data_IF_263685754755
#
_entry.id   IF_263685754755
#
_cell.length_a   1.000
_cell.length_b   1.000
_cell.length_c   1.000
_cell.angle_alpha   90.00
_cell.angle_beta   90.00
_cell.angle_gamma   90.00
#
_symmetry.space_group_name_H-M   'P 1'
#
loop_
_entity.id
_entity.type
_entity.pdbx_description
1 polymer ?
#
# COMPACT_ATOMS: atom_id res chain seq x y z
N UNK A 1 -10.48 -2.65 -2.17
CA UNK A 1 -10.00 -1.32 -3.22
C UNK A 1 -9.27 -1.05 -3.48
N UNK A 2 -9.06 -0.50 -4.60
CA UNK A 2 -7.36 0.18 -5.25
C UNK A 2 -8.07 1.46 -5.80
N UNK A 3 -7.32 2.62 -5.60
CA UNK A 3 -8.00 4.08 -5.99
C UNK A 3 -7.37 4.07 -7.04
N UNK A 4 -7.81 5.27 -7.89
CA UNK A 4 -7.10 5.54 -9.38
C UNK A 4 -5.74 6.21 -9.30
N UNK A 5 -4.55 6.04 -10.09
CA UNK A 5 -3.59 5.80 -10.42
C UNK A 5 -2.35 4.83 -9.72
N UNK A 6 -2.99 3.71 -9.03
CA UNK A 6 -2.52 3.06 -8.15
C UNK A 6 -1.46 2.18 -8.86
N UNK A 7 -0.11 2.08 -8.84
CA UNK A 7 0.73 1.15 -9.65
C UNK A 7 1.09 -0.42 -8.51
N UNK A 8 0.71 -1.28 -9.06
CA UNK A 8 1.45 -2.71 -7.68
C UNK A 8 2.08 -3.08 -9.07
N UNK A 9 3.39 -3.78 -8.53
CA UNK A 9 4.32 -4.07 -9.00
C UNK A 9 5.66 -5.25 -8.24
N UNK A 10 5.65 -6.48 -8.42
CA UNK A 10 6.28 -7.23 -7.40
C UNK A 10 6.08 -7.12 -6.16
N UNK A 11 4.37 -6.99 -5.83
CA UNK A 11 4.18 -6.66 -4.68
C UNK A 11 2.82 -8.08 -3.82
N UNK A 12 2.96 -8.24 -2.46
CA UNK A 12 1.67 -9.07 -2.12
C UNK A 12 0.73 -8.60 -1.56
N UNK A 13 -0.51 -8.83 -1.93
CA UNK A 13 -1.63 -8.00 -0.98
C UNK A 13 -2.73 -8.97 -0.52
N UNK A 14 -3.33 -8.83 0.95
CA UNK A 14 -3.53 -9.48 1.31
C UNK A 14 -5.40 -8.83 1.30
N UNK A 15 -6.47 -9.37 1.65
CA UNK A 15 -7.89 -9.10 1.58
C UNK A 15 -8.07 -7.84 2.13
N UNK A 16 -9.48 -7.46 1.79
CA UNK A 16 -10.29 -6.33 2.09
C UNK A 16 -8.83 -5.29 2.33
N UNK A 17 -7.97 -4.74 1.72
CA UNK A 17 -6.95 -3.75 1.50
C UNK A 17 -7.94 -1.94 0.92
N UNK A 18 -7.70 -1.53 1.68
CA UNK A 18 -8.23 0.15 0.78
C UNK A 18 -7.09 0.67 0.98
N UNK A 19 -6.57 1.01 -0.64
CA UNK A 19 -5.48 1.70 -1.22
C UNK A 19 -5.85 2.78 -1.89
N UNK A 20 -5.52 4.01 -1.55
CA UNK A 20 -5.65 5.46 -2.11
C UNK A 20 -4.80 5.48 -3.26
N UNK A 21 -5.46 6.42 -3.99
CA UNK A 21 -5.13 7.10 -5.30
C UNK A 21 -3.54 7.26 -5.39
N UNK A 22 -2.71 7.29 -6.63
CA UNK A 22 -1.62 7.30 -6.45
C UNK A 22 -0.56 6.61 -5.55
N UNK A 23 -0.76 5.70 -4.91
CA UNK A 23 -0.35 4.91 -3.73
C UNK A 23 0.60 3.99 -5.26
N UNK A 24 2.10 4.08 -4.76
CA UNK A 24 2.72 2.97 -5.26
C UNK A 24 3.32 1.92 -4.68
N UNK A 25 3.22 0.42 -4.93
CA UNK A 25 3.42 -0.74 -4.11
C UNK A 25 4.24 -1.57 -5.11
N UNK A 26 5.26 -1.29 -4.63
CA UNK A 26 6.48 -1.67 -5.30
C UNK A 26 7.76 -2.12 -5.11
N UNK A 27 8.76 -3.15 -5.46
CA UNK A 27 9.99 -3.84 -5.19
C UNK A 27 9.80 -4.37 -4.06
N UNK A 28 8.92 -5.78 -3.80
CA UNK A 28 9.11 -6.96 -3.24
C UNK A 28 7.89 -6.29 -1.65
N UNK A 29 7.39 -4.81 -1.29
CA UNK A 29 6.19 -5.04 -0.75
C UNK A 29 5.41 -5.49 -0.38
N UNK A 30 5.09 -5.91 0.83
CA UNK A 30 4.13 -6.87 1.24
C UNK A 30 2.59 -6.26 1.99
N UNK A 31 1.58 -6.15 1.43
CA UNK A 31 0.52 -5.39 2.11
C UNK A 31 -0.43 -6.69 2.91
N UNK A 32 -0.82 -6.74 4.23
CA UNK A 32 -1.39 -7.29 4.82
C UNK A 32 -2.96 -7.50 4.68
N UNK A 33 -3.81 -8.02 5.62
CA UNK A 33 -5.73 -8.13 5.20
C UNK A 33 -5.36 -6.69 6.02
N UNK A 34 -6.98 -6.53 5.48
CA UNK A 34 -7.49 -5.32 6.22
C UNK A 34 -6.61 -3.87 6.55
N UNK A 35 -5.78 -3.74 5.86
CA UNK A 35 -5.08 -2.69 5.45
C UNK A 35 -5.63 -1.12 4.98
N UNK A 36 -5.81 0.08 5.57
CA UNK A 36 -6.00 1.17 5.11
C UNK A 36 -4.43 1.99 4.65
N UNK A 37 -4.65 2.19 3.07
CA UNK A 37 -3.37 3.14 2.86
C UNK A 37 -3.81 4.23 2.53
N UNK A 38 -3.93 5.57 2.79
CA UNK A 38 -4.09 6.91 2.21
C UNK A 38 -3.21 7.08 0.64
N UNK A 39 -3.90 8.13 0.35
CA UNK A 39 -3.20 8.50 -1.11
C UNK A 39 -1.88 8.80 -1.21
N UNK A 40 -1.53 8.82 -1.81
CA UNK A 40 0.58 9.22 -2.66
C UNK A 40 1.25 8.52 -1.57
N UNK A 41 1.04 7.30 -1.10
CA UNK A 41 2.09 6.74 -0.74
C UNK A 41 2.68 5.97 -1.37
N UNK A 42 4.35 5.85 -0.96
CA UNK A 42 5.08 4.87 -1.68
C UNK A 42 5.84 3.73 -0.87
N UNK A 43 5.38 2.69 -1.23
CA UNK A 43 5.49 1.58 -0.39
C UNK A 43 6.72 0.32 -1.45
N UNK A 44 8.10 0.63 -1.03
CA UNK A 44 8.86 0.08 -1.73
C UNK A 44 9.77 -0.70 -1.06
N UNK A 45 10.98 -1.30 -1.62
CA UNK A 45 11.94 -1.94 -1.01
C UNK A 45 11.77 -3.22 0.31
N UNK A 46 10.45 -3.76 -0.21
CA UNK A 46 10.22 -5.12 0.68
C UNK A 46 9.62 -4.81 2.22
N UNK A 47 9.01 -3.59 2.14
CA UNK A 47 8.30 -2.77 2.93
C UNK A 47 7.02 -3.99 3.80
N UNK A 48 6.92 -4.60 4.58
CA UNK A 48 6.06 -5.09 5.51
C UNK A 48 4.41 -4.62 6.50
N UNK A 49 3.30 -4.36 5.76
CA UNK A 49 2.38 -3.52 6.51
C UNK A 49 1.75 -5.04 6.66
N UNK A 50 1.79 -4.85 8.27
CA UNK A 50 1.04 -5.53 8.97
C UNK A 50 -0.81 -5.53 9.52
N UNK A 51 -1.31 -6.61 9.76
CA UNK A 51 -2.79 -6.49 9.31
C UNK A 51 -3.40 -5.42 10.41
N UNK A 52 -4.74 -5.10 9.76
CA UNK A 52 -5.27 -3.85 10.40
C UNK A 52 -4.21 -2.37 10.67
N UNK A 53 -3.17 -2.33 9.79
CA UNK A 53 -2.19 -1.10 9.57
C UNK A 53 -2.95 -0.17 8.79
N UNK A 54 -2.80 1.05 9.48
CA UNK A 54 -3.76 2.20 9.11
C UNK A 54 -3.02 3.21 8.46
N UNK A 55 -2.43 3.97 7.28
CA UNK A 55 -1.62 4.86 7.17
C UNK A 55 -2.22 6.14 6.32
N UNK A 56 -1.92 7.08 6.87
CA UNK A 56 -2.44 8.55 6.02
C UNK A 56 -1.81 8.84 4.78
N UNK A 57 -2.19 10.11 4.48
CA UNK A 57 -1.88 10.23 3.43
C UNK A 57 -0.50 10.73 3.29
N UNK A 58 0.41 10.23 2.09
CA UNK A 58 1.48 10.34 1.70
C UNK A 58 2.81 9.88 3.55
N UNK A 59 2.04 9.01 4.15
CA UNK A 59 2.66 8.54 5.52
C UNK A 59 3.88 8.32 5.25
N UNK A 60 4.04 7.19 4.09
CA UNK A 60 5.40 6.82 3.92
C UNK A 60 6.30 7.00 2.30
N UNK A 61 7.29 7.78 2.12
CA UNK A 61 7.46 8.43 0.94
C UNK A 61 9.08 7.79 0.91
N UNK A 62 9.39 6.84 0.39
CA UNK A 62 11.05 6.60 0.00
C UNK A 62 11.71 7.29 -1.18
#
# INVERSE_FOLDING_TARGET
QIGEGVTLRNCVLGRNNQIGAKTQITDGAIISDECDLGPENRLEHGIRIWPGTSLGERAISF
#
